data_IF_570588952147
#
_entry.id   IF_570588952147
#
_cell.length_a   1.000
_cell.length_b   1.000
_cell.length_c   1.000
_cell.angle_alpha   90.00
_cell.angle_beta   90.00
_cell.angle_gamma   90.00
#
_symmetry.space_group_name_H-M   'P 1'
#
loop_
_entity.id
_entity.type
_entity.pdbx_description
1 polymer ?
#
# COMPACT_ATOMS: atom_id res chain seq x y z
N UNK A 1 -16.46 25.81 -3.13
CA UNK A 1 -16.36 24.28 -2.39
C UNK A 1 -15.35 23.95 -1.67
N UNK A 2 -15.03 24.18 -0.58
CA UNK A 2 -14.05 23.59 0.15
C UNK A 2 -14.09 22.95 1.44
N UNK A 3 -14.14 21.78 2.02
CA UNK A 3 -14.23 21.42 3.68
C UNK A 3 -14.65 19.78 2.94
N UNK A 4 -13.84 19.03 2.97
CA UNK A 4 -13.30 17.55 3.28
C UNK A 4 -12.14 16.72 2.93
N UNK A 5 -10.91 17.11 3.45
CA UNK A 5 -10.01 16.50 3.21
C UNK A 5 -9.01 16.66 4.40
N UNK A 6 -9.58 17.03 5.47
CA UNK A 6 -8.77 17.14 6.94
C UNK A 6 -8.34 15.60 7.36
N UNK A 7 -9.66 14.79 7.21
CA UNK A 7 -9.58 13.45 7.73
C UNK A 7 -9.40 12.42 6.72
N UNK A 8 -8.66 12.08 5.85
CA UNK A 8 -8.38 11.49 4.68
C UNK A 8 -6.66 11.04 5.06
N UNK A 9 -6.02 9.46 4.93
CA UNK A 9 -4.74 9.66 4.93
C UNK A 9 -4.44 10.03 3.28
N UNK A 10 -3.29 10.58 3.30
CA UNK A 10 -2.35 11.26 1.83
C UNK A 10 -2.54 10.43 0.87
N UNK A 11 -2.56 10.46 -0.48
CA UNK A 11 -2.01 9.89 -1.25
C UNK A 11 -0.72 9.76 -1.15
N UNK A 12 -0.17 8.55 -2.06
CA UNK A 12 1.13 8.25 -2.10
C UNK A 12 2.11 8.97 -2.88
N UNK A 13 1.44 9.92 -3.84
CA UNK A 13 1.98 11.28 -4.30
C UNK A 13 2.01 12.08 -3.17
N UNK A 14 1.05 12.35 -2.64
CA UNK A 14 1.25 13.62 -1.54
C UNK A 14 1.89 12.91 -0.20
N UNK A 15 1.73 11.66 0.02
CA UNK A 15 3.22 11.70 1.24
C UNK A 15 4.49 11.49 0.97
N UNK A 16 4.69 11.13 -0.60
CA UNK A 16 6.18 11.15 -1.27
C UNK A 16 6.37 12.41 -1.55
N UNK A 17 6.42 13.58 -1.75
CA UNK A 17 6.43 15.01 -1.63
C UNK A 17 6.47 15.65 -0.51
N UNK A 18 5.90 15.06 0.26
CA UNK A 18 6.24 15.44 2.17
C UNK A 18 7.24 14.98 2.71
N UNK A 19 7.20 13.62 2.30
CA UNK A 19 8.47 12.75 2.82
C UNK A 19 10.05 13.39 2.10
N UNK A 20 10.15 13.62 0.75
CA UNK A 20 11.43 14.72 -0.05
C UNK A 20 11.23 15.72 0.32
N UNK A 21 10.22 16.66 0.80
CA UNK A 21 10.30 18.10 1.38
C UNK A 21 10.90 18.07 2.97
N UNK A 22 10.89 17.05 3.58
CA UNK A 22 11.52 16.46 4.77
C UNK A 22 12.29 15.91 4.78
N UNK A 23 12.95 15.50 4.24
CA UNK A 23 14.59 14.73 3.42
C UNK A 23 15.35 16.17 3.16
N UNK A 24 14.71 16.81 2.26
CA UNK A 24 15.70 18.56 1.62
C UNK A 24 15.86 18.78 2.62
N UNK A 25 14.98 19.20 3.60
CA UNK A 25 15.04 20.22 4.75
C UNK A 25 16.35 19.73 5.85
N UNK A 26 16.06 18.45 6.14
CA UNK A 26 17.28 17.88 7.36
C UNK A 26 18.64 17.94 6.53
N UNK A 27 18.58 17.86 5.01
CA UNK A 27 19.84 17.97 4.21
C UNK A 27 20.79 19.04 4.20
N UNK A 28 19.84 20.49 5.07
CA UNK A 28 20.48 21.94 4.24
C UNK A 28 21.38 22.39 5.63
N UNK A 29 20.88 21.16 6.68
CA UNK A 29 22.33 21.22 7.97
C UNK A 29 22.25 22.15 9.33
N UNK A 30 20.87 23.03 8.60
CA UNK A 30 20.66 24.59 9.94
C UNK A 30 19.68 23.97 10.95
N UNK A 31 18.99 22.88 10.94
CA UNK A 31 17.98 22.25 11.63
C UNK A 31 18.73 22.03 13.40
N UNK A 32 18.19 22.84 14.08
CA UNK A 32 18.23 21.84 15.58
C UNK A 32 17.79 20.71 16.26
N UNK A 33 18.48 19.46 16.75
CA UNK A 33 18.63 18.66 17.53
C UNK A 33 16.80 18.75 17.37
N UNK A 34 16.50 19.15 18.37
CA UNK A 34 14.64 18.93 18.75
C UNK A 34 14.02 18.89 17.60
N UNK A 35 13.77 19.46 16.48
CA UNK A 35 13.70 19.49 15.23
C UNK A 35 13.59 18.93 13.96
N UNK A 36 14.90 18.27 14.36
CA UNK A 36 15.29 16.81 13.80
C UNK A 36 15.15 16.04 14.11
N UNK A 37 14.70 15.40 15.18
CA UNK A 37 13.92 14.33 15.83
C UNK A 37 12.32 14.36 15.25
N UNK A 38 11.89 15.38 15.46
CA UNK A 38 10.65 15.48 14.74
C UNK A 38 10.14 15.83 13.27
N UNK A 39 11.42 15.67 12.70
CA UNK A 39 10.91 15.37 11.31
C UNK A 39 11.64 14.07 10.81
N UNK A 40 12.18 13.68 11.86
CA UNK A 40 12.75 12.11 11.39
C UNK A 40 11.79 11.07 11.79
N UNK A 41 10.69 11.57 12.86
CA UNK A 41 9.39 11.00 13.46
C UNK A 41 8.44 10.57 12.22
N UNK A 42 8.14 12.12 11.69
CA UNK A 42 7.27 12.41 10.74
C UNK A 42 7.35 12.31 9.48
N UNK A 43 8.78 12.17 9.03
CA UNK A 43 9.09 11.12 7.67
C UNK A 43 9.11 9.44 7.99
N UNK A 44 9.53 8.83 8.89
CA UNK A 44 9.13 7.44 9.02
C UNK A 44 7.83 7.33 8.79
N UNK A 45 6.68 7.99 9.69
CA UNK A 45 5.47 8.21 9.13
C UNK A 45 4.83 7.92 7.92
N UNK A 46 5.40 9.24 7.28
CA UNK A 46 5.10 8.97 5.80
C UNK A 46 5.46 8.14 5.25
N UNK A 47 6.95 7.33 5.40
CA UNK A 47 7.46 6.15 4.54
C UNK A 47 6.74 5.35 5.19
N UNK A 48 6.42 4.53 6.14
CA UNK A 48 4.92 3.68 6.56
C UNK A 48 3.75 3.85 5.98
N UNK A 49 3.62 5.19 5.33
CA UNK A 49 2.38 5.42 4.47
C UNK A 49 2.13 4.89 2.92
N UNK A 50 3.86 5.72 2.35
CA UNK A 50 4.10 5.14 1.27
C UNK A 50 3.91 3.59 1.09
N UNK A 51 4.79 2.57 1.70
CA UNK A 51 5.07 1.49 1.61
C UNK A 51 3.71 0.67 2.18
N UNK A 52 2.45 1.00 2.70
CA UNK A 52 1.30 0.85 3.08
C UNK A 52 0.39 0.81 1.19
N UNK A 53 0.82 2.24 1.01
CA UNK A 53 -0.06 2.50 -0.45
C UNK A 53 0.27 1.40 -1.29
N UNK A 54 2.09 1.15 -1.60
CA UNK A 54 2.71 0.66 -2.81
C UNK A 54 2.11 -1.12 -2.63
N UNK A 55 1.51 -1.55 -1.12
CA UNK A 55 1.46 -3.01 -0.98
C UNK A 55 -0.38 -3.25 -1.06
N UNK A 56 -0.93 -2.19 -1.03
CA UNK A 56 -2.67 -2.41 -1.23
C UNK A 56 -2.46 -2.41 -2.74
N UNK A 57 -1.32 -1.60 -3.84
CA UNK A 57 -1.32 -1.57 -5.50
C UNK A 57 -1.40 -2.59 -5.54
N UNK A 58 -0.17 -3.13 -5.35
CA UNK A 58 0.39 -4.88 -5.30
C UNK A 58 -0.65 -5.57 -5.30
N UNK A 59 -1.47 -5.76 -3.72
CA UNK A 59 -2.78 -6.79 -3.55
C UNK A 59 -3.38 -6.11 -4.90
N UNK A 60 -3.80 -5.41 -5.23
CA UNK A 60 -5.29 -4.93 -6.16
C UNK A 60 -4.51 -5.85 -7.62
N UNK A 61 -3.53 -5.73 -7.80
CA UNK A 61 -2.39 -6.12 -8.80
C UNK A 61 -2.55 -7.34 -9.20
N UNK A 62 -2.71 -8.62 -8.48
CA UNK A 62 -2.05 -10.02 -8.08
C UNK A 62 -3.54 -9.84 -8.14
N UNK A 63 -4.61 -9.87 -7.48
CA UNK A 63 -5.93 -9.96 -7.37
C UNK A 63 -6.82 -9.93 -9.03
N UNK A 64 -6.56 -9.29 -9.84
CA UNK A 64 -6.59 -8.79 -11.35
C UNK A 64 -5.97 -9.60 -11.98
N UNK A 65 -4.83 -9.83 -12.09
CA UNK A 65 -4.15 -11.05 -12.37
C UNK A 65 -4.89 -12.49 -12.13
N UNK A 66 -5.00 -12.59 -11.18
CA UNK A 66 -5.71 -14.37 -11.05
C UNK A 66 -7.25 -14.34 -11.56
N UNK A 67 -8.35 -13.21 -11.41
CA UNK A 67 -9.30 -12.62 -12.50
C UNK A 67 -9.22 -13.03 -14.08
N UNK A 68 -8.17 -12.43 -14.50
CA UNK A 68 -7.84 -12.50 -15.82
C UNK A 68 -7.33 -13.33 -16.03
N UNK A 69 -6.22 -14.74 -15.35
CA UNK A 69 -6.08 -15.85 -15.92
C UNK A 69 -7.06 -16.49 -15.46
N UNK A 70 -8.62 -16.43 -15.56
CA UNK A 70 -9.38 -17.81 -15.19
C UNK A 70 -9.28 -18.12 -14.20
N UNK A 71 -10.04 -18.11 -12.59
CA UNK A 71 -10.10 -18.96 -11.60
C UNK A 71 -11.37 -19.84 -12.22
N UNK A 72 -10.95 -20.78 -13.56
CA UNK A 72 -11.01 -22.05 -13.78
C UNK A 72 -11.00 -23.26 -12.45
N UNK A 73 -11.43 -22.26 -11.26
CA UNK A 73 -12.22 -23.31 -10.59
C UNK A 73 -13.41 -23.39 -10.27
N UNK A 74 -14.15 -23.89 -11.08
CA UNK A 74 -15.07 -24.65 -11.45
C UNK A 74 -14.98 -26.10 -10.73
N UNK A 75 -15.63 -26.22 -9.47
CA UNK A 75 -15.60 -27.09 -8.48
C UNK A 75 -14.64 -27.97 -9.14
N UNK A 76 -13.85 -29.33 -9.04
CA UNK A 76 -13.67 -30.27 -8.93
C UNK A 76 -14.53 -31.46 -8.43
N UNK A 77 -15.70 -31.62 -9.72
CA UNK A 77 -16.67 -32.32 -9.26
C UNK A 77 -16.38 -33.39 -8.99
N UNK A 78 -16.60 -34.00 -7.31
CA UNK A 78 -16.12 -35.55 -7.27
C UNK A 78 -16.64 -36.20 -8.19
N UNK A 79 -16.27 -36.93 -9.24
CA UNK A 79 -16.16 -37.91 -10.11
C UNK A 79 -17.32 -39.05 -8.94
N UNK A 80 -18.37 -39.31 -8.99
CA UNK A 80 -18.91 -40.02 -7.90
C UNK A 80 -18.37 -41.48 -8.06
N UNK A 81 -18.25 -42.00 -6.89
CA UNK A 81 -18.24 -43.59 -6.58
C UNK A 81 -19.53 -44.01 -7.59
N UNK A 82 -18.91 -45.24 -8.28
CA UNK A 82 -19.97 -46.19 -8.28
C UNK A 82 -19.52 -47.15 -9.78
N UNK A 83 -18.38 -48.28 -9.54
CA UNK A 83 -18.95 -49.45 -10.15
C UNK A 83 -18.05 -50.70 -9.66
N UNK A 84 -18.11 -50.88 -8.63
CA UNK A 84 -17.64 -52.16 -8.32
C UNK A 84 -18.66 -52.74 -9.30
N UNK A 85 -18.52 -53.86 -10.37
CA UNK A 85 -19.00 -55.01 -10.84
C UNK A 85 -18.20 -56.08 -11.13
N UNK A 86 -17.62 -57.14 -10.76
CA UNK A 86 -17.06 -58.79 -11.35
C UNK A 86 -15.82 -58.23 -11.69
#
# INVERSE_FOLDING_TARGET
>A
MKSKKADQPPSFEEALGQLEAIVESMESGDIPLSELLVKFEEGTRLLKTCEARLKEAEMKIEILKKQKSGAAAFESFPASAAREDD
#
